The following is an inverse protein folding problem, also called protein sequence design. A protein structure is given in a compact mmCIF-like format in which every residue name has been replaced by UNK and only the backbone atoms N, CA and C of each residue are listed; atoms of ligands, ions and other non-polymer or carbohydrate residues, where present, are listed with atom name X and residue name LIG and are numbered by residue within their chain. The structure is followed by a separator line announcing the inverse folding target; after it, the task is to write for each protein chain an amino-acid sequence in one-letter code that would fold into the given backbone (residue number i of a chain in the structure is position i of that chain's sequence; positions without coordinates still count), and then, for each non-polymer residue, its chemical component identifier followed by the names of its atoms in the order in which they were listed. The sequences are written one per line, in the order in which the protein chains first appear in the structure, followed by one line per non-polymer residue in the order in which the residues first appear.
data_IF_647493774747
#
_entry.id   IF_647493774747
#
_cell.length_a   1.000
_cell.length_b   1.000
_cell.length_c   1.000
_cell.angle_alpha   90.00
_cell.angle_beta   90.00
_cell.angle_gamma   90.00
#
_symmetry.space_group_name_H-M   'P 1'
#
loop_
_entity.id
_entity.type
_entity.pdbx_description
1 polymer ?
#
# COMPACT_ATOMS: atom_id res chain seq x y z
N UNK A 1 -14.73 12.92 2.76
CA UNK A 1 -13.43 11.57 3.52
C UNK A 1 -12.80 11.19 2.39
N UNK A 2 -11.74 10.79 2.23
CA UNK A 2 -11.63 9.89 0.92
C UNK A 2 -11.24 8.39 1.28
N UNK A 3 -12.09 7.42 0.61
CA UNK A 3 -12.05 6.45 0.98
C UNK A 3 -10.47 5.54 -0.27
N UNK A 4 -10.02 4.72 0.07
CA UNK A 4 -8.74 3.73 -0.46
C UNK A 4 -9.21 2.77 -0.89
N UNK A 5 -9.84 2.04 -2.05
CA UNK A 5 -9.90 0.63 -2.56
C UNK A 5 -9.12 -0.05 -3.36
N UNK A 6 -8.34 -1.10 -2.87
CA UNK A 6 -7.69 -1.38 -3.49
C UNK A 6 -8.41 -2.56 -4.38
N UNK A 7 -7.59 -2.93 -5.81
CA UNK A 7 -8.16 -4.37 -6.67
C UNK A 7 -7.90 -5.36 -6.08
N UNK A 8 -9.65 -6.05 -6.36
CA UNK A 8 -9.85 -7.58 -6.09
C UNK A 8 -8.89 -8.52 -6.51
N UNK A 9 -7.93 -8.22 -7.90
CA UNK A 9 -6.65 -8.94 -7.93
C UNK A 9 -5.48 -9.19 -7.25
N UNK A 10 -5.43 -8.17 -6.00
CA UNK A 10 -4.30 -7.83 -5.02
C UNK A 10 -4.00 -9.43 -4.66
N UNK A 11 -4.72 -10.07 -3.96
CA UNK A 11 -4.54 -11.77 -3.15
C UNK A 11 -3.45 -12.27 -4.67
N UNK A 12 -4.14 -12.07 -5.98
CA UNK A 12 -3.83 -13.01 -7.09
C UNK A 12 -2.61 -13.01 -7.25
N UNK A 13 -2.32 -11.56 -7.38
CA UNK A 13 -0.72 -11.06 -8.07
C UNK A 13 0.12 -10.93 -7.01
N UNK A 14 0.20 -11.48 -5.36
CA UNK A 14 0.69 -11.50 -4.25
C UNK A 14 1.05 -13.08 -4.25
N UNK A 15 0.01 -14.30 -4.51
CA UNK A 15 0.35 -15.72 -4.89
C UNK A 15 1.27 -15.89 -6.30
N UNK A 16 1.12 -14.66 -7.25
CA UNK A 16 2.00 -15.03 -8.35
C UNK A 16 3.72 -14.52 -8.15
N UNK A 17 3.63 -13.51 -7.43
CA UNK A 17 5.02 -13.21 -6.72
C UNK A 17 6.07 -14.23 -5.74
N UNK A 18 4.72 -14.71 -5.13
CA UNK A 18 5.18 -15.35 -3.85
C UNK A 18 5.54 -17.06 -4.79
N UNK A 19 5.01 -17.42 -6.25
CA UNK A 19 4.77 -18.74 -6.66
C UNK A 19 6.16 -19.52 -6.40
N UNK A 20 7.23 -18.97 -6.89
CA UNK A 20 8.93 -18.95 -6.94
C UNK A 20 9.71 -19.10 -5.69
N UNK A 21 8.93 -18.93 -4.74
CA UNK A 21 9.59 -19.04 -3.07
C UNK A 21 8.79 -20.11 -2.29
N UNK A 22 7.75 -20.56 -3.15
CA UNK A 22 6.62 -21.65 -2.75
C UNK A 22 7.08 -22.87 -1.37
N UNK A 23 8.00 -23.69 -1.93
CA UNK A 23 8.94 -24.34 -1.44
C UNK A 23 9.47 -24.19 -0.06
N UNK A 24 9.94 -22.47 -0.45
CA UNK A 24 10.84 -22.54 1.09
C UNK A 24 9.88 -21.90 2.43
N UNK A 25 8.61 -20.66 1.56
CA UNK A 25 7.74 -20.70 2.24
C UNK A 25 6.94 -22.06 3.29
N UNK A 26 6.68 -23.27 2.41
CA UNK A 26 6.52 -24.48 3.12
C UNK A 26 7.33 -25.12 4.06
N UNK A 27 8.83 -24.77 3.52
CA UNK A 27 9.53 -25.20 4.18
C UNK A 27 10.05 -24.78 5.81
N UNK A 28 10.01 -22.93 5.80
CA UNK A 28 10.23 -21.98 6.94
C UNK A 28 8.75 -21.65 7.18
N UNK A 29 8.05 -22.13 8.16
CA UNK A 29 6.59 -22.20 8.57
C UNK A 29 6.66 -20.59 9.46
N UNK A 30 8.16 -20.15 10.26
CA UNK A 30 7.89 -19.12 10.60
C UNK A 30 8.84 -17.43 9.99
N UNK A 31 9.11 -17.57 8.86
CA UNK A 31 9.44 -17.11 7.81
C UNK A 31 8.43 -16.06 7.83
N UNK A 32 9.26 -14.46 8.00
CA UNK A 32 9.21 -13.04 7.89
C UNK A 32 9.69 -12.85 6.16
N UNK A 33 8.73 -12.64 4.95
CA UNK A 33 8.86 -12.62 3.47
C UNK A 33 8.85 -11.21 3.54
N UNK A 34 9.94 -9.76 2.98
CA UNK A 34 9.50 -8.81 2.84
C UNK A 34 9.27 -8.56 0.88
N UNK A 35 8.56 -7.89 0.86
CA UNK A 35 7.49 -7.35 -0.79
C UNK A 35 8.00 -6.00 -0.87
N UNK A 36 8.11 -5.43 -1.98
CA UNK A 36 8.53 -4.29 -2.45
C UNK A 36 7.18 -4.22 -3.54
N UNK A 37 6.20 -3.05 -3.59
CA UNK A 37 4.93 -2.76 -3.99
C UNK A 37 4.76 -1.87 -4.83
N UNK A 38 4.45 -1.99 -6.19
CA UNK A 38 4.35 -0.58 -7.02
C UNK A 38 2.49 -0.43 -6.87
N UNK A 39 2.39 0.52 -6.44
CA UNK A 39 1.10 1.01 -6.46
C UNK A 39 0.92 2.15 -8.06
N UNK A 40 -0.27 2.31 -8.65
CA UNK A 40 -0.66 3.15 -9.68
C UNK A 40 -2.22 3.36 -9.24
N UNK A 41 -2.15 4.55 -9.84
CA UNK A 41 -3.47 5.54 -9.68
C UNK A 41 -4.41 4.15 -10.61
N UNK A 42 -5.66 4.28 -10.39
CA UNK A 42 -6.10 3.15 -11.03
C UNK A 42 -7.52 4.33 -11.76
N UNK A 43 -8.59 4.76 -11.04
CA UNK A 43 -9.64 5.83 -10.87
C UNK A 43 -10.21 6.81 -9.63
N UNK A 44 -10.50 8.28 -9.93
CA UNK A 44 -11.47 9.08 -9.27
C UNK A 44 -12.72 8.60 -9.52
N UNK A 45 -12.91 8.83 -8.73
CA UNK A 45 -14.65 9.32 -8.74
C UNK A 45 -15.31 10.45 -7.78
N UNK A 46 -16.35 11.16 -8.08
CA UNK A 46 -17.20 12.15 -7.35
C UNK A 46 -18.52 11.76 -6.75
N UNK A 47 -18.78 11.81 -6.02
CA UNK A 47 -20.27 11.48 -5.49
C UNK A 47 -21.19 12.46 -4.65
N UNK A 48 -21.97 13.34 -5.32
CA UNK A 48 -22.66 14.49 -4.00
C UNK A 48 -23.80 13.02 -3.33
N UNK A 49 -23.81 12.95 -2.11
CA UNK A 49 -24.35 12.03 -1.27
C UNK A 49 -25.19 13.06 -0.10
N UNK A 50 -26.46 12.29 -0.14
CA UNK A 50 -27.43 13.34 0.49
C UNK A 50 -28.26 12.73 1.89
N UNK A 51 -27.38 13.27 2.61
CA UNK A 51 -28.07 12.32 4.19
C UNK A 51 -28.39 13.42 5.09
N UNK A 52 -29.96 12.86 5.47
CA UNK A 52 -30.25 13.88 6.35
C UNK A 52 -30.29 15.61 6.52
N UNK A 53 -30.56 16.10 5.01
CA UNK A 53 -31.16 16.97 4.47
C UNK A 53 -29.45 17.80 4.16
N UNK A 54 -28.60 16.58 4.91
CA UNK A 54 -26.90 17.46 3.86
C UNK A 54 -26.56 16.83 2.84
N UNK A 55 -26.35 17.90 1.78
CA UNK A 55 -25.31 17.18 0.86
C UNK A 55 -23.72 17.26 1.08
N UNK A 56 -22.80 16.14 0.94
CA UNK A 56 -21.63 15.98 0.71
C UNK A 56 -20.97 15.82 -0.17
N UNK A 57 -19.75 15.97 -0.36
CA UNK A 57 -19.02 15.11 -1.92
C UNK A 57 -18.38 14.04 -1.08
N UNK A 58 -18.45 12.96 -1.39
CA UNK A 58 -17.82 11.96 -1.49
C UNK A 58 -16.69 11.69 -2.56
N UNK A 59 -15.47 11.94 -2.19
CA UNK A 59 -14.61 11.38 -3.02
C UNK A 59 -14.14 10.40 -2.66
N UNK A 60 -13.55 9.39 -3.97
CA UNK A 60 -13.01 8.01 -4.03
C UNK A 60 -11.74 8.07 -4.94
N UNK A 61 -10.77 7.48 -4.31
CA UNK A 61 -9.42 7.62 -5.16
C UNK A 61 -8.92 5.97 -5.03
N UNK A 62 -9.27 5.48 -6.19
CA UNK A 62 -8.88 3.64 -6.69
C UNK A 62 -7.80 3.51 -6.94
N UNK A 63 -6.72 3.00 -6.06
CA UNK A 63 -5.53 2.34 -6.62
C UNK A 63 -5.32 0.96 -6.70
N UNK A 64 -4.49 0.69 -8.08
CA UNK A 64 -4.27 -0.87 -8.41
C UNK A 64 -2.92 -0.78 -7.98
N UNK A 65 -2.41 -2.35 -7.55
CA UNK A 65 -1.18 -2.75 -7.72
C UNK A 65 -0.45 -3.20 -9.14
N UNK A 66 0.22 -2.52 -9.50
CA UNK A 66 0.70 -2.48 -10.68
C UNK A 66 1.48 -3.73 -10.62
N UNK A 67 2.47 -3.92 -9.52
CA UNK A 67 3.72 -4.99 -9.54
C UNK A 67 4.18 -5.52 -8.04
N UNK A 68 4.31 -6.42 -7.74
CA UNK A 68 4.72 -7.05 -6.29
C UNK A 68 5.88 -7.79 -6.62
N UNK A 69 7.07 -7.77 -6.01
CA UNK A 69 8.54 -8.39 -5.90
C UNK A 69 8.79 -8.81 -4.94
N UNK A 70 9.43 -9.77 -4.53
CA UNK A 70 10.01 -10.37 -3.08
C UNK A 70 11.24 -10.19 -3.10
N UNK A 71 11.57 -9.41 -2.34
CA UNK A 71 13.14 -8.74 -2.08
C UNK A 71 13.72 -10.03 -1.20
N UNK A 72 14.68 -10.63 -1.68
CA UNK A 72 16.02 -11.08 -1.28
C UNK A 72 17.37 -10.55 -1.03
N UNK A 73 18.10 -11.37 0.09
CA UNK A 73 19.35 -10.45 0.41
C UNK A 73 20.06 -9.47 0.79
N UNK A 74 20.84 -8.78 -0.26
CA UNK A 74 21.21 -7.89 0.08
C UNK A 74 20.05 -6.36 -0.24
N UNK A 75 18.78 -6.93 -1.22
CA UNK A 75 17.50 -5.72 -1.52
C UNK A 75 16.46 -6.14 -0.16
N UNK A 76 17.01 -7.19 0.44
CA UNK A 76 15.74 -7.56 1.28
C UNK A 76 16.07 -6.75 2.93
N UNK A 77 17.36 -6.69 3.35
CA UNK A 77 18.10 -5.68 4.52
C UNK A 77 17.67 -4.32 4.41
N UNK A 78 17.60 -3.53 2.78
CA UNK A 78 17.75 -2.03 2.19
C UNK A 78 16.33 -1.96 2.39
N UNK A 79 15.61 -2.71 2.36
CA UNK A 79 14.18 -2.95 1.96
C UNK A 79 13.35 -2.97 3.23
N UNK A 80 13.52 -3.53 4.14
CA UNK A 80 13.67 -3.74 5.73
C UNK A 80 14.28 -2.23 6.63
N UNK A 81 15.49 -1.70 6.20
CA UNK A 81 15.94 -0.49 6.75
C UNK A 81 14.61 0.90 6.37
N UNK A 82 14.45 0.92 5.03
CA UNK A 82 13.44 1.82 4.59
C UNK A 82 12.06 1.68 5.57
N UNK A 83 11.58 0.49 5.38
CA UNK A 83 10.05 -0.25 6.10
C UNK A 83 10.73 0.62 7.82
N UNK A 84 11.48 0.37 8.46
CA UNK A 84 11.87 0.79 9.78
C UNK A 84 12.47 2.67 9.85
N UNK A 85 12.27 2.63 9.32
CA UNK A 85 12.82 4.16 9.19
C UNK A 85 11.65 4.74 8.79
N UNK A 86 10.44 4.46 7.72
CA UNK A 86 9.67 4.90 7.30
C UNK A 86 8.38 4.90 8.69
N UNK A 87 8.41 4.03 9.58
CA UNK A 87 7.29 3.43 11.07
C UNK A 87 8.10 4.29 11.99
N UNK A 88 9.35 4.37 11.84
CA UNK A 88 9.83 5.35 13.18
C UNK A 88 9.27 6.88 13.03
N UNK A 89 9.40 7.36 11.78
CA UNK A 89 9.22 8.45 11.18
C UNK A 89 7.60 8.90 11.64
N UNK A 90 6.73 7.79 11.18
CA UNK A 90 5.42 7.69 11.33
C UNK A 90 4.96 7.82 12.89
N UNK A 91 5.49 6.97 13.93
CA UNK A 91 5.70 7.30 15.17
C UNK A 91 6.01 8.77 16.12
N UNK A 92 7.37 9.31 15.31
CA UNK A 92 7.61 10.15 15.95
C UNK A 92 7.01 11.76 15.23
N UNK A 93 6.78 11.87 14.12
CA UNK A 93 5.99 12.88 13.77
C UNK A 93 4.48 12.70 14.16
N UNK A 94 3.94 12.14 14.85
CA UNK A 94 2.47 11.96 15.07
C UNK A 94 1.16 12.05 13.75
N UNK A 95 1.87 12.92 12.93
CA UNK A 95 1.48 12.29 11.31
C UNK A 95 2.07 13.27 10.15
N UNK A 96 2.84 12.66 9.50
CA UNK A 96 3.85 13.19 8.54
C UNK A 96 3.16 12.63 7.24
N UNK A 97 1.77 12.86 7.45
CA UNK A 97 0.71 13.31 6.51
C UNK A 97 1.00 14.84 5.89
N UNK A 98 1.08 16.19 7.02
CA UNK A 98 0.73 17.14 6.25
C UNK A 98 1.81 17.88 5.85
N UNK A 99 3.08 17.01 5.80
CA UNK A 99 4.15 17.75 4.61
C UNK A 99 4.26 17.12 3.09
N UNK A 100 3.34 16.13 3.33
CA UNK A 100 3.41 15.29 1.06
C UNK A 100 2.33 16.17 0.93
N UNK A 101 1.08 16.36 1.30
CA UNK A 101 0.47 17.37 0.95
C UNK A 101 0.53 18.63 1.07
N UNK A 102 1.45 19.47 1.45
CA UNK A 102 1.82 21.03 1.25
C UNK A 102 2.57 21.20 0.25
N UNK A 103 2.75 20.76 -1.18
CA UNK A 103 3.19 21.71 -2.03
C UNK A 103 2.50 22.18 -3.25
N UNK A 104 1.91 23.06 -3.56
CA UNK A 104 1.73 23.22 -5.04
C UNK A 104 0.67 24.18 -5.08
N UNK A 105 0.70 25.33 -4.89
CA UNK A 105 0.08 27.57 -5.06
C UNK A 105 -1.31 27.13 -4.22
#
# INVERSE_FOLDING_TARGET
MTEIKFDAKLKRRAAEALAAYASQIFDQQSGEWTAVVTLTHAARSETIKTEDDFEYLETQAKVSVADIEIVTGEHERQATQARDAARRQRKTAGTLLDDAFGGGQ
#
